data_IF_617602861371
#
_entry.id   IF_617602861371
#
_cell.length_a   1.000
_cell.length_b   1.000
_cell.length_c   1.000
_cell.angle_alpha   90.00
_cell.angle_beta   90.00
_cell.angle_gamma   90.00
#
_symmetry.space_group_name_H-M   'P 1'
#
loop_
_entity.id
_entity.type
_entity.pdbx_description
1 polymer ?
2 polymer ?
3 non-polymer ?
4 water ?
#
# COMPACT_ATOMS: atom_id res chain seq x y z
N UNK A 1 20.23 15.89 1.63
CA UNK A 1 20.99 14.62 1.72
C UNK A 1 21.20 13.97 0.40
N UNK A 2 21.58 12.71 0.49
CA UNK A 2 21.95 11.95 -0.68
C UNK A 2 20.67 11.28 -1.23
N UNK A 3 20.28 11.71 -2.42
CA UNK A 3 19.06 11.18 -3.03
C UNK A 3 19.47 9.99 -3.85
N UNK A 4 18.69 8.90 -3.74
CA UNK A 4 18.98 7.65 -4.42
C UNK A 4 17.93 7.52 -5.50
N UNK A 5 18.31 7.74 -6.76
CA UNK A 5 17.35 7.67 -7.88
C UNK A 5 17.38 6.29 -8.49
N UNK A 6 16.28 5.58 -8.31
CA UNK A 6 16.19 4.23 -8.74
C UNK A 6 15.29 4.13 -9.97
N UNK A 7 15.74 3.37 -10.96
CA UNK A 7 14.96 3.16 -12.20
C UNK A 7 15.05 1.69 -12.61
N UNK A 8 14.02 1.16 -13.30
CA UNK A 8 12.74 1.78 -13.59
C UNK A 8 11.86 1.73 -12.35
N UNK A 9 10.77 2.49 -12.37
CA UNK A 9 9.77 2.32 -11.32
C UNK A 9 9.06 0.97 -11.40
N UNK A 10 8.84 0.50 -12.64
CA UNK A 10 8.09 -0.75 -12.87
C UNK A 10 8.90 -1.57 -13.86
N UNK A 11 9.11 -2.85 -13.57
CA UNK A 11 9.85 -3.70 -14.47
C UNK A 11 9.06 -4.96 -14.78
N UNK A 12 8.26 -4.92 -15.87
CA UNK A 12 7.57 -6.11 -16.31
C UNK A 12 8.53 -7.09 -16.95
N UNK A 13 8.38 -8.34 -16.55
CA UNK A 13 9.17 -9.45 -17.07
C UNK A 13 8.33 -10.71 -17.29
N UNK A 14 8.83 -11.60 -18.15
CA UNK A 14 8.33 -12.96 -18.15
C UNK A 14 9.25 -13.80 -17.29
N UNK A 15 8.73 -14.77 -16.55
CA UNK A 15 9.64 -15.64 -15.79
C UNK A 15 10.71 -16.19 -16.74
N UNK A 16 11.96 -16.21 -16.30
CA UNK A 16 13.08 -16.65 -17.10
C UNK A 16 13.87 -15.53 -17.73
N UNK A 17 13.27 -14.35 -17.83
CA UNK A 17 13.95 -13.19 -18.38
C UNK A 17 15.03 -12.66 -17.44
N UNK A 18 16.00 -11.98 -18.02
CA UNK A 18 16.96 -11.19 -17.25
C UNK A 18 16.28 -9.93 -16.74
N UNK A 19 16.69 -9.45 -15.57
CA UNK A 19 16.20 -8.15 -15.09
C UNK A 19 17.40 -7.35 -14.62
N UNK A 20 17.37 -6.05 -14.85
CA UNK A 20 18.40 -5.13 -14.38
C UNK A 20 17.75 -3.90 -13.75
N UNK A 21 18.26 -3.50 -12.58
CA UNK A 21 17.66 -2.39 -11.83
C UNK A 21 18.80 -1.41 -11.48
N UNK A 22 18.56 -0.12 -11.67
CA UNK A 22 19.58 0.89 -11.53
C UNK A 22 19.37 1.76 -10.30
N UNK A 23 20.45 2.04 -9.58
CA UNK A 23 20.40 2.99 -8.47
C UNK A 23 21.50 4.03 -8.67
N UNK A 24 21.13 5.31 -8.71
CA UNK A 24 22.13 6.39 -8.90
C UNK A 24 22.07 7.38 -7.72
N UNK A 25 23.07 7.33 -6.82
CA UNK A 25 23.11 8.29 -5.73
C UNK A 25 23.51 9.67 -6.31
N UNK A 26 23.16 10.75 -5.63
CA UNK A 26 23.42 12.11 -6.11
C UNK A 26 24.83 12.58 -5.76
N UNK A 27 25.60 11.67 -5.16
CA UNK A 27 27.05 11.82 -4.91
C UNK A 27 27.71 10.49 -4.56
N UNK A 28 29.05 10.47 -4.52
CA UNK A 28 29.87 9.30 -4.22
C UNK A 28 29.50 8.67 -2.88
N UNK A 29 29.55 7.35 -2.85
CA UNK A 29 29.26 6.58 -1.64
C UNK A 29 30.48 5.96 -0.98
N UNK A 30 31.68 6.36 -1.42
CA UNK A 30 32.87 5.78 -0.83
C UNK A 30 33.09 6.52 0.50
N UNK A 31 33.06 5.77 1.59
CA UNK A 31 33.26 6.29 2.93
C UNK A 31 34.74 6.62 3.13
N UNK A 32 35.02 7.53 4.06
CA UNK A 32 36.43 7.83 4.42
C UNK A 32 37.23 6.57 4.72
N UNK A 33 36.58 5.53 5.24
CA UNK A 33 37.23 4.25 5.52
C UNK A 33 37.48 3.33 4.31
N UNK A 34 37.03 3.74 3.14
CA UNK A 34 37.31 2.98 1.92
C UNK A 34 36.17 2.08 1.46
N UNK A 35 35.26 1.78 2.37
CA UNK A 35 34.10 0.95 2.04
C UNK A 35 33.04 1.73 1.26
N UNK A 36 32.29 1.06 0.41
CA UNK A 36 31.16 1.67 -0.32
C UNK A 36 29.89 1.01 0.22
N UNK A 37 29.13 1.76 1.03
CA UNK A 37 27.95 1.23 1.70
C UNK A 37 26.74 1.44 0.82
N UNK A 38 26.65 0.64 -0.26
CA UNK A 38 25.49 0.63 -1.17
C UNK A 38 24.95 -0.78 -1.13
N UNK A 39 23.65 -0.94 -0.84
CA UNK A 39 23.08 -2.26 -0.59
C UNK A 39 21.77 -2.41 -1.36
N UNK A 40 21.36 -3.65 -1.60
CA UNK A 40 20.07 -3.94 -2.32
C UNK A 40 19.19 -4.87 -1.50
N UNK A 41 17.89 -4.63 -1.57
CA UNK A 41 16.90 -5.40 -0.77
C UNK A 41 15.72 -5.76 -1.65
N UNK A 42 14.98 -6.80 -1.23
CA UNK A 42 13.71 -7.18 -1.88
C UNK A 42 12.66 -7.21 -0.77
N UNK A 43 11.53 -6.55 -1.03
CA UNK A 43 10.38 -6.66 -0.12
C UNK A 43 9.16 -7.26 -0.83
N UNK A 44 8.65 -8.33 -0.27
CA UNK A 44 7.39 -8.97 -0.75
C UNK A 44 6.16 -8.40 0.00
N UNK A 45 4.95 -8.44 -0.61
CA UNK A 45 3.79 -7.82 0.04
C UNK A 45 3.55 -8.36 1.44
N UNK A 46 3.42 -7.43 2.39
CA UNK A 46 3.09 -7.73 3.77
C UNK A 46 4.20 -8.44 4.52
N UNK A 47 5.42 -8.40 3.96
CA UNK A 47 6.63 -8.93 4.63
C UNK A 47 7.60 -7.77 4.86
N UNK A 48 8.59 -7.98 5.72
CA UNK A 48 9.64 -6.98 5.87
C UNK A 48 10.62 -7.11 4.69
N UNK A 49 11.36 -6.03 4.41
CA UNK A 49 12.48 -6.18 3.44
C UNK A 49 13.49 -7.24 3.84
N UNK A 50 14.16 -7.81 2.83
CA UNK A 50 15.26 -8.71 3.06
C UNK A 50 16.50 -8.26 2.28
N UNK A 51 17.67 -8.35 2.90
CA UNK A 51 18.92 -8.05 2.21
C UNK A 51 19.24 -9.05 1.08
N UNK A 52 19.68 -8.51 -0.05
CA UNK A 52 20.19 -9.32 -1.16
C UNK A 52 21.69 -9.18 -1.34
N UNK A 53 22.15 -7.94 -1.50
CA UNK A 53 23.54 -7.62 -1.85
C UNK A 53 24.03 -6.54 -0.90
N UNK A 54 25.18 -6.74 -0.27
CA UNK A 54 25.76 -5.69 0.58
C UNK A 54 27.06 -5.17 0.03
N UNK A 55 27.36 -3.90 0.30
CA UNK A 55 28.54 -3.21 -0.20
C UNK A 55 28.82 -3.53 -1.65
N UNK A 56 27.85 -3.17 -2.48
CA UNK A 56 27.91 -3.12 -3.96
C UNK A 56 27.74 -4.47 -4.61
N UNK A 57 28.55 -5.47 -4.21
CA UNK A 57 28.67 -6.72 -5.00
C UNK A 57 28.68 -8.01 -4.18
N UNK A 58 28.48 -7.91 -2.86
CA UNK A 58 28.61 -9.09 -2.03
C UNK A 58 27.26 -9.74 -1.80
N UNK A 59 27.13 -11.00 -2.21
CA UNK A 59 25.88 -11.70 -2.09
C UNK A 59 25.65 -12.18 -0.66
N UNK A 60 24.51 -11.85 -0.08
CA UNK A 60 24.23 -12.17 1.30
C UNK A 60 23.95 -13.67 1.41
N UNK A 61 24.31 -14.25 2.56
CA UNK A 61 24.00 -15.65 2.81
C UNK A 61 22.53 -16.03 2.57
N UNK A 62 22.33 -17.10 1.80
CA UNK A 62 21.00 -17.63 1.50
C UNK A 62 20.36 -17.03 0.27
N UNK A 63 20.95 -15.94 -0.25
CA UNK A 63 20.39 -15.26 -1.46
C UNK A 63 20.78 -16.08 -2.70
N UNK A 64 19.80 -16.37 -3.57
CA UNK A 64 20.09 -17.15 -4.80
C UNK A 64 21.21 -16.57 -5.66
N UNK A 65 21.97 -17.48 -6.29
CA UNK A 65 23.19 -17.15 -7.04
C UNK A 65 22.85 -16.26 -8.25
N UNK A 66 21.59 -16.32 -8.71
CA UNK A 66 21.17 -15.52 -9.89
C UNK A 66 21.14 -14.01 -9.60
N UNK A 67 21.19 -13.64 -8.33
CA UNK A 67 21.33 -12.22 -7.97
C UNK A 67 22.80 -11.81 -7.95
N UNK A 68 23.11 -10.65 -8.55
CA UNK A 68 24.45 -10.05 -8.43
C UNK A 68 24.37 -8.54 -8.45
N UNK A 69 25.38 -7.88 -7.93
CA UNK A 69 25.41 -6.43 -7.98
C UNK A 69 26.78 -5.97 -8.47
N UNK A 70 26.78 -4.78 -9.01
CA UNK A 70 28.02 -4.16 -9.46
C UNK A 70 27.88 -2.65 -9.48
N UNK A 71 29.01 -1.99 -9.72
CA UNK A 71 28.98 -0.56 -9.97
C UNK A 71 29.94 0.26 -9.14
N UNK A 72 29.91 1.55 -9.39
CA UNK A 72 30.85 2.50 -8.78
C UNK A 72 30.40 3.93 -9.06
N UNK A 73 31.04 4.90 -8.40
CA UNK A 73 30.73 6.32 -8.65
C UNK A 73 29.29 6.61 -8.29
N UNK A 74 28.49 7.02 -9.27
CA UNK A 74 27.07 7.28 -9.03
C UNK A 74 26.19 6.38 -9.91
N UNK A 75 26.69 5.20 -10.24
CA UNK A 75 25.88 4.24 -11.00
C UNK A 75 26.08 2.81 -10.51
N UNK A 76 25.02 2.25 -9.92
CA UNK A 76 25.04 0.90 -9.37
C UNK A 76 23.89 0.10 -9.96
N UNK A 77 24.11 -1.20 -10.12
CA UNK A 77 23.15 -2.06 -10.79
C UNK A 77 22.99 -3.43 -10.14
N UNK A 78 21.74 -3.80 -9.93
CA UNK A 78 21.36 -5.11 -9.46
C UNK A 78 20.94 -5.89 -10.71
N UNK A 79 21.54 -7.06 -10.88
CA UNK A 79 21.15 -7.94 -12.00
C UNK A 79 20.55 -9.24 -11.49
N UNK A 80 19.47 -9.70 -12.13
CA UNK A 80 18.90 -11.02 -11.87
C UNK A 80 19.03 -11.80 -13.19
N UNK A 81 19.76 -12.90 -13.19
CA UNK A 81 20.09 -13.52 -14.49
C UNK A 81 18.85 -14.11 -15.22
N UNK A 82 17.95 -14.70 -14.43
CA UNK A 82 16.68 -15.31 -14.84
C UNK A 82 15.65 -15.10 -13.74
N UNK A 83 14.60 -14.32 -14.02
CA UNK A 83 13.61 -14.05 -12.98
C UNK A 83 12.77 -15.28 -12.66
N UNK A 84 12.72 -15.65 -11.38
CA UNK A 84 11.87 -16.76 -10.93
C UNK A 84 10.74 -16.21 -10.09
N UNK A 85 9.69 -16.99 -9.86
CA UNK A 85 8.47 -16.47 -9.19
C UNK A 85 8.73 -15.86 -7.80
N UNK A 86 9.71 -16.42 -7.08
CA UNK A 86 10.08 -15.95 -5.73
C UNK A 86 10.75 -14.57 -5.76
N UNK A 87 11.07 -14.10 -6.97
CA UNK A 87 11.80 -12.84 -7.08
C UNK A 87 10.86 -11.66 -7.28
N UNK A 88 9.59 -11.94 -7.55
CA UNK A 88 8.65 -10.83 -7.74
C UNK A 88 8.44 -10.06 -6.44
N UNK A 89 8.42 -8.75 -6.58
CA UNK A 89 8.21 -7.88 -5.42
C UNK A 89 8.82 -6.51 -5.65
N UNK A 90 9.11 -5.80 -4.56
CA UNK A 90 9.65 -4.44 -4.72
C UNK A 90 11.10 -4.43 -4.29
N UNK A 91 11.96 -4.02 -5.22
CA UNK A 91 13.40 -3.86 -4.95
C UNK A 91 13.76 -2.44 -4.57
N UNK A 92 14.66 -2.30 -3.63
CA UNK A 92 15.22 -0.96 -3.41
C UNK A 92 16.68 -1.01 -3.02
N UNK A 93 17.39 0.11 -3.26
CA UNK A 93 18.75 0.26 -2.80
C UNK A 93 18.75 1.11 -1.53
N UNK A 94 19.81 0.99 -0.73
CA UNK A 94 20.04 1.93 0.40
C UNK A 94 21.49 2.37 0.32
N UNK A 95 21.78 3.58 0.78
CA UNK A 95 23.15 3.94 1.05
C UNK A 95 23.35 4.12 2.55
N UNK A 96 24.48 3.64 3.03
CA UNK A 96 24.80 3.83 4.46
C UNK A 96 26.09 4.54 4.74
N UNK A 97 26.55 5.29 3.76
CA UNK A 97 27.79 6.09 3.87
C UNK A 97 27.57 7.43 4.54
N UNK A 98 26.50 8.11 4.16
CA UNK A 98 26.25 9.47 4.62
C UNK A 98 25.00 9.57 5.46
N UNK A 99 25.11 10.10 6.69
CA UNK A 99 23.91 10.40 7.49
C UNK A 99 23.19 11.62 6.88
N UNK A 100 21.86 11.53 6.62
CA UNK A 100 20.99 10.39 6.94
C UNK A 100 21.03 9.28 5.87
N UNK A 101 20.93 8.02 6.29
CA UNK A 101 20.89 6.94 5.33
C UNK A 101 19.64 7.09 4.51
N UNK A 102 19.70 6.73 3.24
CA UNK A 102 18.57 6.94 2.35
C UNK A 102 18.33 5.72 1.47
N UNK A 103 17.10 5.66 0.99
CA UNK A 103 16.63 4.53 0.19
C UNK A 103 16.17 5.00 -1.18
N UNK A 104 16.31 4.13 -2.18
CA UNK A 104 15.73 4.40 -3.49
C UNK A 104 14.22 4.26 -3.38
N UNK A 105 13.48 4.76 -4.37
CA UNK A 105 12.02 4.78 -4.28
C UNK A 105 11.34 3.47 -4.61
N UNK A 106 12.14 2.48 -5.00
CA UNK A 106 11.61 1.17 -5.26
C UNK A 106 11.41 0.89 -6.76
N UNK A 107 11.53 -0.40 -7.09
CA UNK A 107 11.23 -0.93 -8.43
C UNK A 107 10.35 -2.14 -8.27
N UNK A 108 9.16 -2.13 -8.88
CA UNK A 108 8.25 -3.28 -8.78
C UNK A 108 8.57 -4.25 -9.92
N UNK A 109 9.12 -5.41 -9.56
CA UNK A 109 9.35 -6.49 -10.54
C UNK A 109 8.02 -7.29 -10.62
N UNK A 110 7.41 -7.32 -11.79
CA UNK A 110 6.05 -7.89 -11.94
C UNK A 110 5.97 -8.64 -13.26
N UNK A 111 4.86 -9.35 -13.47
CA UNK A 111 4.72 -10.18 -14.66
C UNK A 111 4.14 -9.39 -15.85
N UNK A 112 4.76 -9.59 -17.01
CA UNK A 112 4.39 -8.89 -18.23
C UNK A 112 3.26 -9.68 -18.87
N UNK A 113 2.24 -8.96 -19.37
CA UNK A 113 1.15 -9.61 -20.10
C UNK A 113 0.66 -8.64 -21.16
N UNK A 114 -0.34 -9.06 -21.94
CA UNK A 114 -0.90 -8.18 -22.96
C UNK A 114 -1.65 -7.02 -22.31
N UNK A 115 -1.58 -5.84 -22.90
CA UNK A 115 -2.33 -4.70 -22.37
C UNK A 115 -3.82 -5.01 -22.40
N UNK A 116 -4.51 -4.53 -21.38
CA UNK A 116 -5.93 -4.73 -21.20
C UNK A 116 -6.56 -3.41 -20.72
N UNK A 117 -7.57 -2.98 -21.47
CA UNK A 117 -8.34 -1.79 -21.08
C UNK A 117 -9.17 -2.05 -19.81
N UNK A 118 -9.32 -1.05 -18.92
CA UNK A 118 -10.14 -1.35 -17.74
C UNK A 118 -11.63 -1.53 -18.07
N UNK A 119 -12.30 -2.33 -17.26
CA UNK A 119 -13.74 -2.37 -17.22
C UNK A 119 -14.20 -1.39 -16.15
N UNK A 120 -14.90 -0.34 -16.59
CA UNK A 120 -15.16 0.82 -15.75
C UNK A 120 -16.64 0.80 -15.40
N UNK A 121 -16.92 0.83 -14.10
CA UNK A 121 -18.30 0.82 -13.56
C UNK A 121 -18.49 1.95 -12.59
N UNK A 122 -19.51 2.78 -12.83
CA UNK A 122 -19.77 3.92 -11.92
C UNK A 122 -21.07 3.66 -11.15
N UNK A 123 -21.10 4.06 -9.88
CA UNK A 123 -22.31 3.92 -9.02
C UNK A 123 -22.62 5.21 -8.28
N UNK A 124 -23.88 5.70 -8.36
CA UNK A 124 -24.28 6.82 -7.48
C UNK A 124 -24.32 6.41 -5.98
N UNK A 125 -24.42 7.41 -5.08
CA UNK A 125 -24.63 7.11 -3.67
C UNK A 125 -25.84 6.19 -3.47
N UNK A 126 -25.65 5.24 -2.56
CA UNK A 126 -26.69 4.38 -1.98
C UNK A 126 -27.84 5.22 -1.39
N UNK A 127 -29.08 4.75 -1.56
CA UNK A 127 -30.18 5.35 -0.77
C UNK A 127 -29.91 5.27 0.73
N UNK A 128 -29.38 4.13 1.18
CA UNK A 128 -28.90 3.95 2.57
C UNK A 128 -27.93 5.04 3.06
N UNK A 129 -26.96 5.40 2.22
CA UNK A 129 -26.00 6.44 2.60
C UNK A 129 -26.62 7.83 2.61
N UNK A 130 -27.40 8.17 1.60
CA UNK A 130 -28.02 9.51 1.53
C UNK A 130 -28.94 9.80 2.71
N UNK A 131 -29.65 8.77 3.15
CA UNK A 131 -30.40 8.84 4.41
C UNK A 131 -29.55 9.35 5.60
N UNK A 132 -28.24 9.05 5.63
CA UNK A 132 -27.34 9.51 6.69
C UNK A 132 -26.64 10.86 6.38
N UNK A 133 -27.01 11.46 5.25
CA UNK A 133 -26.50 12.78 4.87
C UNK A 133 -25.18 12.75 4.15
N UNK A 134 -24.70 11.55 3.81
CA UNK A 134 -23.47 11.41 3.04
C UNK A 134 -23.71 10.98 1.60
N UNK A 135 -22.72 11.21 0.75
CA UNK A 135 -22.85 10.87 -0.65
C UNK A 135 -21.52 10.51 -1.27
N UNK A 136 -21.27 9.20 -1.39
CA UNK A 136 -20.04 8.69 -2.01
C UNK A 136 -20.39 8.13 -3.37
N UNK A 137 -19.69 8.63 -4.39
CA UNK A 137 -19.82 8.13 -5.75
C UNK A 137 -18.65 7.21 -6.05
N UNK A 138 -18.93 6.00 -6.49
CA UNK A 138 -17.86 5.01 -6.66
C UNK A 138 -17.63 4.65 -8.12
N UNK A 139 -16.35 4.56 -8.49
CA UNK A 139 -15.93 4.08 -9.78
C UNK A 139 -14.95 2.89 -9.61
N UNK A 140 -15.32 1.71 -10.11
CA UNK A 140 -14.37 0.56 -10.24
C UNK A 140 -13.73 0.56 -11.62
N UNK A 141 -12.43 0.29 -11.68
CA UNK A 141 -11.72 0.20 -12.96
C UNK A 141 -11.02 -1.12 -12.85
N UNK A 142 -11.54 -2.14 -13.53
CA UNK A 142 -11.16 -3.51 -13.22
C UNK A 142 -10.39 -4.22 -14.32
N UNK A 143 -9.43 -5.05 -13.90
CA UNK A 143 -8.74 -6.00 -14.80
C UNK A 143 -8.04 -5.30 -15.97
N UNK A 144 -7.24 -4.29 -15.62
CA UNK A 144 -6.45 -3.57 -16.62
C UNK A 144 -4.95 -3.86 -16.54
N UNK A 145 -4.24 -3.57 -17.63
CA UNK A 145 -2.77 -3.68 -17.65
C UNK A 145 -2.24 -2.75 -18.74
N UNK A 146 -1.12 -2.01 -18.48
CA UNK A 146 -0.28 -1.98 -17.27
C UNK A 146 -0.91 -1.30 -16.05
N UNK A 147 -0.20 -1.29 -14.91
CA UNK A 147 -0.77 -0.80 -13.64
C UNK A 147 -1.05 0.70 -13.63
N UNK A 148 -0.28 1.41 -14.43
CA UNK A 148 -0.33 2.84 -14.48
C UNK A 148 -1.67 3.28 -15.02
N UNK A 149 -2.39 4.05 -14.21
CA UNK A 149 -3.72 4.55 -14.59
C UNK A 149 -4.01 5.83 -13.84
N UNK A 150 -4.84 6.68 -14.44
CA UNK A 150 -5.22 7.93 -13.80
C UNK A 150 -6.72 8.08 -13.89
N UNK A 151 -7.33 8.52 -12.78
CA UNK A 151 -8.80 8.69 -12.74
C UNK A 151 -9.06 10.16 -12.49
N UNK A 152 -9.95 10.74 -13.29
CA UNK A 152 -10.39 12.12 -13.11
C UNK A 152 -11.90 12.15 -12.91
N UNK A 153 -12.36 12.86 -11.87
CA UNK A 153 -13.78 13.04 -11.62
C UNK A 153 -14.23 14.39 -12.14
N UNK A 154 -15.41 14.44 -12.72
CA UNK A 154 -16.00 15.73 -13.12
C UNK A 154 -17.42 15.83 -12.55
N UNK A 155 -17.79 17.01 -12.09
CA UNK A 155 -19.13 17.26 -11.61
C UNK A 155 -19.65 18.37 -12.53
N UNK A 156 -20.77 18.11 -13.18
CA UNK A 156 -21.31 19.01 -14.19
C UNK A 156 -20.22 19.55 -15.13
N UNK A 157 -19.38 18.64 -15.59
CA UNK A 157 -18.33 18.91 -16.54
C UNK A 157 -17.08 19.56 -15.98
N UNK A 158 -17.09 19.88 -14.68
CA UNK A 158 -15.93 20.52 -14.03
C UNK A 158 -15.11 19.50 -13.23
N UNK A 159 -13.80 19.52 -13.40
CA UNK A 159 -12.92 18.58 -12.69
C UNK A 159 -13.00 18.85 -11.18
N UNK A 160 -12.99 17.78 -10.40
CA UNK A 160 -13.04 17.82 -8.94
C UNK A 160 -11.94 16.93 -8.37
N UNK A 161 -11.14 17.46 -7.44
CA UNK A 161 -10.00 16.68 -6.88
C UNK A 161 -10.03 16.31 -5.40
N UNK A 162 -10.53 17.20 -4.56
CA UNK A 162 -10.63 16.97 -3.11
C UNK A 162 -11.82 16.07 -2.72
N UNK A 163 -11.62 15.23 -1.70
CA UNK A 163 -12.63 14.26 -1.29
C UNK A 163 -12.59 12.94 -2.07
N UNK A 164 -11.51 12.72 -2.83
CA UNK A 164 -11.28 11.50 -3.62
C UNK A 164 -10.34 10.52 -2.93
N UNK A 165 -10.77 9.26 -2.82
CA UNK A 165 -10.00 8.18 -2.20
C UNK A 165 -9.75 7.11 -3.29
N UNK A 166 -8.49 6.81 -3.60
CA UNK A 166 -8.16 5.74 -4.55
C UNK A 166 -7.42 4.58 -3.93
N UNK A 167 -7.80 3.37 -4.31
CA UNK A 167 -7.16 2.16 -3.77
C UNK A 167 -6.87 1.19 -4.90
N UNK A 168 -5.66 0.61 -4.93
CA UNK A 168 -5.27 -0.35 -5.95
C UNK A 168 -5.03 -1.72 -5.36
N UNK A 169 -5.37 -2.72 -6.14
CA UNK A 169 -5.02 -4.10 -5.84
C UNK A 169 -3.59 -4.38 -6.34
N UNK A 170 -2.97 -5.42 -5.78
CA UNK A 170 -1.70 -5.88 -6.34
C UNK A 170 -2.05 -6.72 -7.58
N UNK A 171 -1.02 -7.07 -8.33
CA UNK A 171 -1.22 -7.85 -9.54
C UNK A 171 -1.93 -9.17 -9.27
N UNK A 172 -2.94 -9.48 -10.10
CA UNK A 172 -3.73 -10.70 -9.94
C UNK A 172 -2.90 -11.92 -10.26
N UNK A 173 -3.03 -12.96 -9.43
CA UNK A 173 -2.18 -14.14 -9.56
C UNK A 173 -2.57 -14.99 -10.77
N UNK A 174 -3.83 -14.89 -11.18
CA UNK A 174 -4.32 -15.65 -12.34
C UNK A 174 -4.39 -14.87 -13.67
N UNK A 175 -4.69 -13.57 -13.58
CA UNK A 175 -4.96 -12.62 -14.68
C UNK A 175 -3.70 -11.86 -15.06
N UNK A 176 -2.88 -11.60 -14.03
CA UNK A 176 -1.76 -10.64 -14.10
C UNK A 176 -2.23 -9.22 -14.35
N UNK A 177 -3.52 -8.96 -14.16
CA UNK A 177 -4.05 -7.58 -14.27
C UNK A 177 -4.05 -6.86 -12.94
N UNK A 178 -4.44 -5.59 -12.98
CA UNK A 178 -4.61 -4.75 -11.80
C UNK A 178 -6.05 -4.23 -11.81
N UNK A 179 -6.54 -3.87 -10.64
CA UNK A 179 -7.79 -3.14 -10.52
C UNK A 179 -7.65 -1.97 -9.56
N UNK A 180 -8.56 -1.01 -9.67
CA UNK A 180 -8.55 0.11 -8.76
C UNK A 180 -9.97 0.58 -8.48
N UNK A 181 -10.14 1.09 -7.25
CA UNK A 181 -11.41 1.64 -6.83
C UNK A 181 -11.20 3.11 -6.53
N UNK A 182 -12.03 4.00 -7.10
CA UNK A 182 -11.95 5.43 -6.80
C UNK A 182 -13.28 5.89 -6.19
N UNK A 183 -13.22 6.59 -5.05
CA UNK A 183 -14.47 7.01 -4.38
C UNK A 183 -14.42 8.53 -4.16
N UNK A 184 -15.41 9.22 -4.72
CA UNK A 184 -15.61 10.66 -4.49
C UNK A 184 -16.63 10.86 -3.39
N UNK A 185 -16.20 11.43 -2.27
CA UNK A 185 -17.17 11.72 -1.22
C UNK A 185 -17.49 13.20 -1.08
N UNK A 186 -18.79 13.48 -1.11
CA UNK A 186 -19.35 14.81 -0.81
C UNK A 186 -20.49 14.72 0.22
N UNK A 187 -20.96 15.87 0.68
CA UNK A 187 -22.16 15.88 1.51
C UNK A 187 -23.38 15.63 0.63
N UNK A 188 -24.46 15.16 1.23
CA UNK A 188 -25.70 15.01 0.48
C UNK A 188 -26.12 16.36 -0.11
N UNK A 189 -25.95 17.44 0.69
CA UNK A 189 -26.28 18.81 0.25
C UNK A 189 -25.57 19.17 -1.04
N UNK A 190 -24.23 18.94 -1.07
CA UNK A 190 -23.43 19.29 -2.26
C UNK A 190 -23.83 18.40 -3.42
N UNK A 191 -24.02 17.11 -3.13
CA UNK A 191 -24.39 16.13 -4.16
C UNK A 191 -25.65 16.61 -4.89
N UNK A 192 -26.59 17.18 -4.13
CA UNK A 192 -27.86 17.70 -4.68
C UNK A 192 -27.76 19.03 -5.42
N UNK A 193 -26.61 19.71 -5.33
CA UNK A 193 -26.41 20.93 -6.12
C UNK A 193 -26.01 20.66 -7.58
N UNK A 194 -25.86 19.38 -7.96
CA UNK A 194 -25.31 19.02 -9.28
C UNK A 194 -25.99 17.81 -9.90
N UNK A 195 -25.86 17.68 -11.21
CA UNK A 195 -26.53 16.61 -11.93
C UNK A 195 -25.59 15.54 -12.50
N UNK A 196 -24.66 15.97 -13.35
CA UNK A 196 -23.77 15.05 -14.07
C UNK A 196 -22.52 14.68 -13.24
N UNK A 197 -22.35 13.39 -12.97
CA UNK A 197 -21.15 12.87 -12.26
C UNK A 197 -20.41 11.92 -13.17
N UNK A 198 -19.10 12.13 -13.35
CA UNK A 198 -18.36 11.41 -14.38
C UNK A 198 -17.03 10.91 -13.82
N UNK A 199 -16.72 9.62 -14.04
CA UNK A 199 -15.33 9.18 -13.83
C UNK A 199 -14.69 8.87 -15.19
N UNK A 200 -13.46 9.37 -15.37
CA UNK A 200 -12.76 9.26 -16.64
C UNK A 200 -11.45 8.54 -16.36
N UNK A 201 -11.17 7.47 -17.09
CA UNK A 201 -9.98 6.63 -16.86
C UNK A 201 -9.02 6.81 -18.01
N UNK A 202 -7.83 7.31 -17.70
CA UNK A 202 -6.78 7.47 -18.70
C UNK A 202 -5.75 6.34 -18.48
N UNK A 203 -5.47 5.62 -19.55
CA UNK A 203 -4.68 4.40 -19.47
C UNK A 203 -4.03 4.19 -20.83
N UNK A 204 -2.94 3.43 -20.87
CA UNK A 204 -2.19 3.20 -22.13
C UNK A 204 -3.05 2.72 -23.30
N UNK A 205 -4.12 2.00 -22.96
CA UNK A 205 -4.95 1.32 -23.96
C UNK A 205 -5.90 2.23 -24.71
N UNK A 206 -5.87 3.51 -24.37
CA UNK A 206 -6.65 4.52 -25.10
C UNK A 206 -5.91 5.85 -25.18
N UNK A 207 -6.07 6.53 -26.31
CA UNK A 207 -5.48 7.86 -26.48
C UNK A 207 -6.47 8.88 -25.89
N UNK A 208 -7.72 8.43 -25.73
CA UNK A 208 -8.80 9.20 -25.11
C UNK A 208 -9.35 8.45 -23.91
N UNK A 209 -9.75 9.18 -22.86
CA UNK A 209 -10.30 8.52 -21.65
C UNK A 209 -11.54 7.64 -21.89
N UNK A 210 -11.63 6.54 -21.12
CA UNK A 210 -12.88 5.77 -21.01
C UNK A 210 -13.70 6.55 -20.00
N UNK A 211 -14.85 7.02 -20.45
CA UNK A 211 -15.72 7.83 -19.60
C UNK A 211 -16.98 7.07 -19.18
N UNK A 212 -17.28 7.08 -17.87
CA UNK A 212 -18.56 6.55 -17.38
C UNK A 212 -19.22 7.66 -16.60
N UNK A 213 -20.53 7.80 -16.77
CA UNK A 213 -21.19 8.91 -16.11
C UNK A 213 -22.64 8.60 -15.82
N UNK A 214 -23.23 9.39 -14.96
CA UNK A 214 -24.67 9.37 -14.75
C UNK A 214 -25.17 10.74 -14.38
N UNK A 215 -26.48 10.91 -14.52
CA UNK A 215 -27.12 12.14 -14.09
C UNK A 215 -28.01 11.84 -12.91
N UNK A 216 -27.77 12.56 -11.81
CA UNK A 216 -28.47 12.33 -10.56
C UNK A 216 -29.99 12.35 -10.73
N UNK A 217 -30.49 13.24 -11.57
CA UNK A 217 -31.94 13.35 -11.81
C UNK A 217 -32.61 12.07 -12.31
N UNK A 218 -31.82 11.22 -12.99
CA UNK A 218 -32.32 10.02 -13.60
C UNK A 218 -31.93 8.75 -12.85
N UNK A 219 -31.32 8.88 -11.66
CA UNK A 219 -30.90 7.72 -10.89
C UNK A 219 -31.73 7.59 -9.63
N UNK B 1 21.08 -17.24 12.72
CA UNK B 1 19.75 -17.25 13.40
C UNK B 1 19.59 -15.96 14.17
N UNK B 2 20.00 -14.89 13.51
CA UNK B 2 19.71 -13.56 13.98
C UNK B 2 18.22 -13.31 13.83
N UNK B 3 17.57 -12.82 14.90
CA UNK B 3 16.16 -12.41 14.85
C UNK B 3 15.95 -11.13 15.62
N UNK B 4 15.14 -10.25 15.02
CA UNK B 4 14.67 -9.04 15.70
C UNK B 4 13.17 -9.13 15.82
N UNK B 5 12.70 -9.10 17.06
CA UNK B 5 11.28 -9.26 17.35
C UNK B 5 10.71 -7.98 17.94
N UNK B 6 9.80 -7.37 17.19
CA UNK B 6 9.23 -6.12 17.58
C UNK B 6 7.93 -6.27 18.36
N UNK B 7 7.57 -5.23 19.09
CA UNK B 7 6.29 -5.19 19.83
C UNK B 7 5.11 -5.10 18.85
N UNK B 8 3.90 -5.27 19.39
CA UNK B 8 2.72 -5.44 18.57
C UNK B 8 2.10 -4.14 18.09
N UNK B 9 1.07 -4.27 17.27
CA UNK B 9 0.38 -3.11 16.69
C UNK B 9 -0.14 -2.17 17.75
N UNK B 10 -0.03 -0.88 17.47
CA UNK B 10 -0.46 0.16 18.37
C UNK B 10 -1.59 1.01 17.75
N UNK B 11 -2.58 1.34 18.57
CA UNK B 11 -3.64 2.27 18.17
C UNK B 11 -3.60 3.44 19.17
N UNK B 12 -3.21 4.62 18.69
CA UNK B 12 -2.87 5.70 19.60
C UNK B 12 -3.68 6.97 19.33
N UNK B 13 -4.00 7.70 20.39
CA UNK B 13 -4.68 8.96 20.13
C UNK B 13 -3.70 10.08 19.76
N UNK B 14 -4.17 11.09 19.00
CA UNK B 14 -3.23 12.16 18.66
C UNK B 14 -2.72 12.85 19.90
N UNK B 15 -1.43 13.12 19.91
CA UNK B 15 -0.82 13.85 21.03
C UNK B 15 -0.16 12.91 22.02
N UNK B 16 -0.46 11.62 21.90
CA UNK B 16 0.12 10.62 22.82
C UNK B 16 1.56 10.35 22.44
N UNK B 17 2.23 9.54 23.26
CA UNK B 17 3.55 9.01 22.92
C UNK B 17 3.45 7.50 22.90
N UNK B 18 4.24 6.89 22.02
CA UNK B 18 4.27 5.44 21.95
C UNK B 18 5.73 4.96 22.05
N UNK B 19 5.94 3.78 22.62
CA UNK B 19 7.26 3.17 22.66
C UNK B 19 7.17 1.85 21.92
N UNK B 20 8.01 1.69 20.92
CA UNK B 20 8.10 0.44 20.18
C UNK B 20 9.36 -0.28 20.62
N UNK B 21 9.25 -1.59 20.89
CA UNK B 21 10.46 -2.35 21.24
C UNK B 21 10.93 -3.26 20.12
N UNK B 22 12.18 -3.65 20.27
CA UNK B 22 12.90 -4.47 19.29
C UNK B 22 13.90 -5.36 20.03
N UNK B 23 13.55 -6.64 20.25
CA UNK B 23 14.39 -7.63 21.01
C UNK B 23 15.21 -8.43 20.02
N UNK B 24 16.51 -8.36 20.21
CA UNK B 24 17.53 -8.93 19.34
C UNK B 24 17.98 -10.26 19.94
N UNK B 25 18.00 -11.28 19.10
CA UNK B 25 18.53 -12.58 19.49
C UNK B 25 19.48 -13.12 18.44
N UNK B 26 20.38 -14.02 18.84
CA UNK B 26 21.20 -14.72 17.86
C UNK B 26 22.53 -14.08 17.52
N UNK B 27 22.87 -12.98 18.20
CA UNK B 27 24.16 -12.30 17.99
C UNK B 27 24.49 -11.44 19.20
N UNK B 28 25.67 -10.83 19.17
CA UNK B 28 26.10 -9.98 20.25
C UNK B 28 25.54 -8.58 20.08
N UNK B 29 24.62 -8.20 20.97
CA UNK B 29 23.82 -6.95 20.79
C UNK B 29 24.69 -5.69 20.68
N UNK B 30 25.73 -5.58 21.52
CA UNK B 30 26.51 -4.34 21.54
C UNK B 30 27.42 -4.19 20.30
N UNK B 31 27.45 -5.21 19.45
CA UNK B 31 28.37 -5.21 18.29
C UNK B 31 27.80 -4.58 17.03
N UNK B 32 26.49 -4.39 16.98
CA UNK B 32 25.85 -3.85 15.80
C UNK B 32 24.92 -2.73 16.18
N UNK B 33 24.68 -1.84 15.23
CA UNK B 33 23.71 -0.79 15.43
C UNK B 33 22.31 -1.34 15.27
N UNK B 34 21.36 -0.63 15.86
CA UNK B 34 19.95 -0.88 15.55
C UNK B 34 19.48 0.34 14.78
N UNK B 35 18.92 0.10 13.60
CA UNK B 35 18.38 1.12 12.71
C UNK B 35 16.87 1.20 12.89
N UNK B 36 16.29 2.38 12.70
CA UNK B 36 14.84 2.54 12.76
C UNK B 36 14.37 3.14 11.45
N UNK B 37 13.41 2.46 10.81
CA UNK B 37 12.90 2.87 9.51
C UNK B 37 11.37 2.99 9.49
N UNK B 38 10.87 3.99 8.78
CA UNK B 38 9.45 4.29 8.69
C UNK B 38 8.92 3.98 7.29
N UNK B 39 7.86 3.19 7.24
CA UNK B 39 7.23 2.79 5.98
C UNK B 39 5.81 3.30 5.99
N UNK B 40 5.61 4.36 5.25
CA UNK B 40 4.34 5.05 5.18
C UNK B 40 3.80 4.89 3.81
N UNK B 41 2.52 4.47 3.69
CA UNK B 41 1.93 4.37 2.37
C UNK B 41 2.07 5.67 1.57
N UNK B 42 2.49 5.52 0.33
CA UNK B 42 2.64 6.65 -0.62
C UNK B 42 3.96 7.41 -0.46
N UNK B 43 4.91 6.82 0.26
CA UNK B 43 6.14 7.52 0.58
C UNK B 43 7.40 6.70 0.37
N UNK B 44 7.30 5.39 0.56
CA UNK B 44 8.50 4.54 0.39
C UNK B 44 9.10 4.24 1.74
N UNK B 45 10.44 4.36 1.86
CA UNK B 45 11.11 4.12 3.14
C UNK B 45 11.86 5.35 3.63
N UNK B 46 11.72 5.67 4.92
CA UNK B 46 12.36 6.86 5.42
C UNK B 46 13.15 6.44 6.68
N UNK B 47 14.47 6.66 6.67
CA UNK B 47 15.29 6.34 7.82
C UNK B 47 15.08 7.36 8.93
N UNK B 48 14.86 6.86 10.15
CA UNK B 48 14.68 7.71 11.32
C UNK B 48 16.03 7.91 12.02
N UNK B 49 16.82 6.85 12.16
CA UNK B 49 18.07 6.99 12.92
C UNK B 49 18.61 5.64 13.37
N UNK B 50 19.68 5.66 14.13
CA UNK B 50 20.28 4.41 14.60
C UNK B 50 20.89 4.65 15.97
N UNK B 51 21.03 3.55 16.72
CA UNK B 51 21.71 3.55 18.02
C UNK B 51 22.69 2.40 18.09
N UNK B 52 23.84 2.61 18.71
CA UNK B 52 24.78 1.54 18.95
C UNK B 52 24.64 1.16 20.45
N UNK B 53 23.97 0.01 20.73
CA UNK B 53 23.71 -0.33 22.15
C UNK B 53 24.97 -0.39 22.98
N UNK B 54 24.88 0.12 24.21
CA UNK B 54 26.03 0.16 25.13
C UNK B 54 27.11 1.21 24.91
N UNK B 55 27.04 1.98 23.83
CA UNK B 55 28.13 2.95 23.53
C UNK B 55 27.82 4.41 23.80
N UNK B 56 26.56 4.73 24.07
CA UNK B 56 26.10 6.14 24.10
C UNK B 56 25.97 6.82 22.75
N UNK B 57 26.15 6.06 21.66
CA UNK B 57 26.20 6.68 20.33
C UNK B 57 24.88 6.50 19.58
N UNK B 58 24.48 7.59 18.94
CA UNK B 58 23.28 7.64 18.07
C UNK B 58 23.55 8.55 16.87
N UNK B 59 22.85 8.28 15.78
CA UNK B 59 22.73 9.22 14.66
C UNK B 59 21.23 9.34 14.38
N UNK B 60 20.70 10.57 14.38
CA UNK B 60 19.30 10.81 14.03
C UNK B 60 19.20 11.51 12.70
N UNK B 61 18.20 11.13 11.91
CA UNK B 61 17.79 12.02 10.84
C UNK B 61 17.34 13.37 11.46
N UNK B 62 17.80 14.47 10.87
CA UNK B 62 17.58 15.78 11.51
C UNK B 62 16.12 16.06 11.91
N UNK B 63 15.18 15.82 11.00
CA UNK B 63 13.76 16.16 11.29
C UNK B 63 13.14 15.28 12.40
N UNK B 64 13.84 14.23 12.82
CA UNK B 64 13.35 13.41 13.95
C UNK B 64 13.96 13.79 15.30
N UNK B 65 14.96 14.65 15.30
CA UNK B 65 15.51 15.12 16.57
C UNK B 65 14.45 15.99 17.25
N UNK B 66 14.04 15.54 18.44
CA UNK B 66 12.92 16.19 19.13
C UNK B 66 11.65 15.36 19.06
N UNK B 67 11.63 14.35 18.19
CA UNK B 67 10.41 13.59 17.93
C UNK B 67 10.59 12.12 18.31
N UNK B 68 11.67 11.54 17.83
CA UNK B 68 12.02 10.14 18.13
C UNK B 68 13.15 10.11 19.13
N UNK B 69 13.12 9.16 20.07
CA UNK B 69 14.20 8.97 21.05
C UNK B 69 14.57 7.50 21.11
N UNK B 70 15.84 7.17 20.92
CA UNK B 70 16.27 5.77 20.93
C UNK B 70 16.93 5.49 22.26
N UNK B 71 16.59 4.33 22.80
CA UNK B 71 17.34 3.76 23.92
C UNK B 71 17.63 2.29 23.63
N UNK B 72 18.57 1.71 24.38
CA UNK B 72 18.94 0.31 24.18
C UNK B 72 19.43 -0.19 25.51
N UNK B 73 19.02 -1.40 25.85
CA UNK B 73 19.33 -2.00 27.15
C UNK B 73 20.14 -3.28 26.87
N UNK B 74 21.42 -3.23 27.21
CA UNK B 74 22.31 -4.35 26.89
C UNK B 74 22.03 -5.53 27.84
N UNK B 75 21.26 -5.31 28.92
CA UNK B 75 20.93 -6.44 29.81
C UNK B 75 19.82 -7.30 29.22
N UNK B 76 18.89 -6.67 28.52
CA UNK B 76 17.73 -7.39 27.98
C UNK B 76 17.82 -7.58 26.46
N UNK B 77 18.91 -7.08 25.88
CA UNK B 77 19.11 -7.06 24.42
C UNK B 77 17.90 -6.50 23.71
N UNK B 78 17.38 -5.39 24.22
CA UNK B 78 16.21 -4.76 23.61
C UNK B 78 16.47 -3.30 23.33
N UNK B 79 16.08 -2.88 22.13
CA UNK B 79 16.19 -1.49 21.72
C UNK B 79 14.78 -0.90 21.71
N UNK B 80 14.66 0.40 21.98
CA UNK B 80 13.33 1.04 22.04
C UNK B 80 13.35 2.33 21.24
N UNK B 81 12.23 2.61 20.58
CA UNK B 81 12.05 3.94 20.00
C UNK B 81 10.79 4.56 20.57
N UNK B 82 10.91 5.75 21.11
CA UNK B 82 9.76 6.54 21.56
C UNK B 82 9.41 7.57 20.48
N UNK B 83 8.14 7.65 20.09
CA UNK B 83 7.69 8.76 19.21
C UNK B 83 6.68 9.58 19.99
N UNK B 84 6.92 10.89 20.10
CA UNK B 84 6.03 11.73 20.91
C UNK B 84 5.13 12.60 20.03
N UNK B 85 4.17 13.29 20.68
CA UNK B 85 3.21 14.20 19.97
C UNK B 85 2.67 13.56 18.68
N UNK B 86 2.09 12.38 18.84
CA UNK B 86 1.64 11.62 17.68
C UNK B 86 0.60 12.34 16.86
N UNK B 87 0.78 12.29 15.55
CA UNK B 87 -0.19 12.85 14.62
C UNK B 87 -0.52 11.85 13.51
N UNK B 88 -1.47 12.23 12.66
CA UNK B 88 -1.78 11.43 11.47
C UNK B 88 -0.56 11.13 10.55
N UNK B 89 0.45 12.00 10.59
CA UNK B 89 1.63 11.77 9.79
C UNK B 89 2.46 10.61 10.31
N UNK B 90 2.14 10.15 11.50
CA UNK B 90 2.92 9.09 12.15
C UNK B 90 2.34 7.71 11.97
N UNK B 91 1.13 7.64 11.42
CA UNK B 91 0.54 6.34 11.07
C UNK B 91 1.38 5.65 9.98
N UNK B 92 2.00 4.52 10.33
CA UNK B 92 2.95 3.88 9.44
C UNK B 92 3.32 2.55 10.03
N UNK B 93 4.08 1.77 9.26
CA UNK B 93 4.77 0.60 9.81
C UNK B 93 6.21 1.02 10.10
N UNK B 94 6.69 0.69 11.31
CA UNK B 94 8.05 1.06 11.73
C UNK B 94 8.85 -0.21 11.83
N UNK B 95 10.04 -0.21 11.24
CA UNK B 95 10.92 -1.39 11.34
C UNK B 95 12.11 -1.09 12.18
N UNK B 96 12.57 -2.07 12.97
CA UNK B 96 13.96 -2.02 13.38
C UNK B 96 14.78 -2.92 12.49
N UNK B 97 16.08 -2.60 12.35
CA UNK B 97 16.97 -3.46 11.59
C UNK B 97 18.34 -3.49 12.25
N UNK B 98 19.14 -4.52 11.96
CA UNK B 98 20.53 -4.54 12.36
C UNK B 98 21.25 -3.66 11.37
N UNK B 99 22.28 -2.96 11.82
CA UNK B 99 23.07 -2.10 10.94
C UNK B 99 24.54 -2.21 11.28
N UNK B 100 25.40 -2.03 10.27
CA UNK B 100 26.86 -1.97 10.48
C UNK B 100 27.54 -1.94 9.14
N UNK B 101 27.20 -2.90 8.29
CA UNK B 101 27.74 -2.90 6.92
C UNK B 101 26.68 -3.35 5.90
N UNK B 102 25.42 -3.03 6.23
CA UNK B 102 24.17 -3.29 5.50
C UNK B 102 23.10 -3.43 6.58
N UNK B 103 21.86 -3.24 6.18
CA UNK B 103 20.71 -3.53 7.06
C UNK B 103 20.37 -4.98 6.82
N UNK B 104 21.10 -5.83 7.52
CA UNK B 104 21.13 -7.26 7.12
C UNK B 104 19.97 -8.11 7.63
N UNK B 105 19.41 -7.73 8.78
CA UNK B 105 18.24 -8.44 9.28
C UNK B 105 17.21 -7.42 9.77
N UNK B 106 15.95 -7.61 9.40
CA UNK B 106 14.92 -6.64 9.73
C UNK B 106 13.90 -7.26 10.66
N UNK B 107 13.40 -6.46 11.62
CA UNK B 107 12.25 -6.88 12.42
C UNK B 107 11.01 -7.10 11.57
N UNK B 108 9.95 -7.63 12.17
CA UNK B 108 8.75 -7.91 11.40
C UNK B 108 7.91 -6.65 11.17
N UNK B 109 8.27 -5.53 11.84
CA UNK B 109 7.52 -4.29 11.71
C UNK B 109 6.46 -4.15 12.77
N UNK B 110 6.18 -2.91 13.16
CA UNK B 110 5.15 -2.56 14.12
C UNK B 110 4.27 -1.48 13.47
N UNK B 111 2.97 -1.77 13.31
CA UNK B 111 1.98 -0.82 12.82
C UNK B 111 1.60 0.14 13.93
N UNK B 112 1.71 1.43 13.67
CA UNK B 112 1.16 2.43 14.58
C UNK B 112 0.07 3.18 13.85
N UNK B 113 -1.11 3.27 14.45
CA UNK B 113 -2.22 3.98 13.78
C UNK B 113 -2.65 5.09 14.73
N UNK B 114 -2.74 6.31 14.22
CA UNK B 114 -3.08 7.44 15.08
C UNK B 114 -4.51 7.89 14.75
N UNK B 115 -5.40 7.84 15.73
CA UNK B 115 -6.81 8.19 15.51
C UNK B 115 -7.47 8.53 16.83
N UNK B 116 -8.47 9.42 16.76
CA UNK B 116 -9.37 9.74 17.87
C UNK B 116 -10.63 8.86 17.88
N UNK B 117 -10.76 7.93 16.93
CA UNK B 117 -12.01 7.19 16.76
C UNK B 117 -12.17 6.12 17.81
N UNK B 118 -13.42 5.86 18.19
CA UNK B 118 -13.70 4.67 18.98
C UNK B 118 -13.90 3.50 18.01
N UNK B 119 -13.90 2.30 18.54
CA UNK B 119 -14.25 1.10 17.78
C UNK B 119 -15.59 1.40 17.16
N UNK B 120 -15.64 1.34 15.83
CA UNK B 120 -16.80 1.79 15.05
C UNK B 120 -17.00 0.76 13.95
N UNK B 121 -18.19 0.12 13.92
CA UNK B 121 -18.39 -0.88 12.87
C UNK B 121 -18.58 -0.14 11.54
N UNK B 122 -18.31 -0.81 10.41
CA UNK B 122 -18.46 -0.08 9.15
C UNK B 122 -19.92 0.12 8.74
N UNK B 123 -20.19 1.18 7.99
CA UNK B 123 -21.45 1.29 7.26
C UNK B 123 -21.24 0.56 5.94
N UNK B 124 -22.17 -0.31 5.57
CA UNK B 124 -22.02 -1.11 4.34
C UNK B 124 -23.07 -0.72 3.30
N UNK B 125 -22.58 -0.22 2.18
CA UNK B 125 -23.47 0.33 1.18
C UNK B 125 -23.37 -0.51 -0.08
N UNK B 126 -24.54 -0.92 -0.62
CA UNK B 126 -24.57 -1.70 -1.87
C UNK B 126 -24.21 -0.85 -3.07
N UNK B 127 -23.51 -1.45 -4.01
CA UNK B 127 -23.19 -0.80 -5.28
C UNK B 127 -23.75 -1.68 -6.38
N UNK B 128 -24.82 -1.22 -7.01
CA UNK B 128 -25.49 -2.01 -8.02
C UNK B 128 -25.97 -1.09 -9.13
N UNK B 129 -26.08 -1.63 -10.35
CA UNK B 129 -26.51 -0.74 -11.44
C UNK B 129 -27.98 -0.24 -11.32
N UNK B 130 -28.25 0.83 -12.07
CA UNK B 130 -29.54 1.52 -12.07
C UNK B 130 -29.52 2.55 -13.18
N UNK B 131 -30.09 3.73 -12.88
CA UNK B 131 -30.03 4.92 -13.75
C UNK B 131 -30.58 4.67 -15.16
N UNK B 132 -31.42 3.64 -15.31
CA UNK B 132 -31.99 3.27 -16.60
C UNK B 132 -31.00 2.68 -17.60
N UNK B 133 -29.80 2.31 -17.14
CA UNK B 133 -28.82 1.70 -18.05
C UNK B 133 -29.23 0.27 -18.39
N UNK B 134 -28.79 -0.22 -19.55
CA UNK B 134 -28.99 -1.62 -19.90
C UNK B 134 -27.77 -2.43 -19.50
N UNK B 135 -28.00 -3.44 -18.66
CA UNK B 135 -26.97 -4.40 -18.24
C UNK B 135 -26.36 -5.11 -19.46
N UNK B 136 -25.07 -5.39 -19.42
CA UNK B 136 -24.42 -6.20 -20.47
C UNK B 136 -24.60 -7.67 -20.14
N UNK B 137 -23.75 -8.53 -20.69
CA UNK B 137 -23.81 -9.96 -20.36
C UNK B 137 -23.19 -10.26 -18.98
N UNK B 138 -22.26 -9.41 -18.55
CA UNK B 138 -21.77 -9.47 -17.17
C UNK B 138 -22.11 -8.18 -16.42
N UNK B 139 -22.42 -8.32 -15.14
CA UNK B 139 -22.73 -7.15 -14.32
C UNK B 139 -21.72 -7.06 -13.18
N UNK B 140 -21.23 -5.86 -12.91
CA UNK B 140 -20.31 -5.67 -11.77
C UNK B 140 -21.08 -5.07 -10.60
N UNK B 141 -20.98 -5.75 -9.46
CA UNK B 141 -21.62 -5.29 -8.23
C UNK B 141 -20.53 -5.01 -7.19
N UNK B 142 -20.88 -4.30 -6.14
CA UNK B 142 -19.87 -3.96 -5.16
C UNK B 142 -20.48 -3.68 -3.81
N UNK B 143 -19.65 -3.63 -2.77
CA UNK B 143 -20.04 -3.09 -1.50
C UNK B 143 -18.98 -2.12 -1.06
N UNK B 144 -19.43 -0.94 -0.61
CA UNK B 144 -18.57 0.08 0.00
C UNK B 144 -18.68 -0.06 1.50
N UNK B 145 -17.54 -0.23 2.14
CA UNK B 145 -17.43 -0.54 3.56
C UNK B 145 -16.69 0.67 4.17
N UNK B 146 -17.47 1.58 4.76
CA UNK B 146 -16.97 2.93 5.06
C UNK B 146 -17.04 3.32 6.53
N UNK B 147 -16.02 4.05 6.99
CA UNK B 147 -16.05 4.70 8.30
C UNK B 147 -15.87 3.79 9.50
N UNK B 148 -15.02 2.76 9.37
CA UNK B 148 -14.81 1.79 10.44
C UNK B 148 -13.49 1.98 11.15
N UNK B 149 -13.38 1.38 12.35
CA UNK B 149 -12.14 1.42 13.11
C UNK B 149 -12.14 0.31 14.19
N UNK B 150 -10.99 -0.35 14.41
CA UNK B 150 -9.74 -0.29 13.64
C UNK B 150 -9.79 -1.24 12.48
N UNK B 151 -8.63 -1.49 11.88
CA UNK B 151 -8.56 -2.29 10.68
C UNK B 151 -8.96 -3.71 10.80
N UNK B 152 -9.08 -4.24 9.58
CA UNK B 152 -9.53 -5.55 9.26
C UNK B 152 -11.02 -5.78 9.31
N UNK B 153 -11.55 -5.78 8.11
CA UNK B 153 -12.83 -6.33 7.84
C UNK B 153 -12.58 -7.44 6.85
N UNK B 154 -13.55 -8.33 6.70
CA UNK B 154 -13.54 -9.30 5.61
C UNK B 154 -14.88 -9.21 4.90
N UNK B 155 -14.85 -9.14 3.57
CA UNK B 155 -16.08 -9.20 2.76
C UNK B 155 -16.14 -10.56 2.09
N UNK B 156 -17.26 -11.27 2.28
CA UNK B 156 -17.51 -12.54 1.61
C UNK B 156 -18.72 -12.41 0.72
N UNK B 157 -18.58 -12.82 -0.55
CA UNK B 157 -19.70 -12.84 -1.48
C UNK B 157 -20.36 -14.23 -1.57
N UNK B 158 -21.68 -14.24 -1.44
CA UNK B 158 -22.44 -15.43 -0.99
C UNK B 158 -21.63 -16.68 -0.61
N UNK B 159 -21.14 -16.68 0.63
CA UNK B 159 -20.37 -17.77 1.26
C UNK B 159 -18.96 -17.98 0.72
N UNK B 160 -18.69 -17.55 -0.51
CA UNK B 160 -17.38 -17.69 -1.14
C UNK B 160 -17.46 -18.34 -2.50
N UNK B 161 -18.68 -18.72 -2.89
CA UNK B 161 -18.96 -19.53 -4.08
C UNK B 161 -18.88 -18.77 -5.41
N UNK B 162 -17.81 -18.01 -5.63
CA UNK B 162 -17.67 -17.25 -6.89
C UNK B 162 -16.70 -17.88 -7.91
N UNK B 163 -15.52 -18.29 -7.42
CA UNK B 163 -14.32 -18.50 -8.24
C UNK B 163 -13.89 -17.14 -8.81
N UNK B 164 -13.58 -16.24 -7.87
CA UNK B 164 -13.38 -14.78 -8.04
C UNK B 164 -12.61 -14.40 -9.30
N UNK B 165 -13.08 -13.50 -10.15
CA UNK B 165 -14.25 -12.56 -10.07
C UNK B 165 -14.44 -11.51 -8.95
N UNK B 166 -13.93 -11.76 -7.74
CA UNK B 166 -13.97 -10.78 -6.63
C UNK B 166 -12.65 -9.99 -6.57
N UNK B 167 -12.78 -8.67 -6.47
CA UNK B 167 -11.65 -7.79 -6.16
C UNK B 167 -11.80 -7.15 -4.79
N UNK B 168 -10.76 -7.24 -3.97
CA UNK B 168 -10.77 -6.62 -2.64
C UNK B 168 -9.83 -5.43 -2.68
N UNK B 169 -10.36 -4.24 -2.41
CA UNK B 169 -9.55 -3.05 -2.51
C UNK B 169 -9.07 -2.70 -1.10
N UNK B 170 -7.75 -2.64 -0.92
CA UNK B 170 -7.14 -2.41 0.38
C UNK B 170 -7.71 -1.14 1.02
N UNK B 171 -7.96 -1.20 2.34
CA UNK B 171 -8.49 -0.07 3.08
C UNK B 171 -7.53 1.12 3.08
N UNK B 172 -8.10 2.30 3.19
CA UNK B 172 -7.32 3.53 3.38
C UNK B 172 -7.82 4.24 4.61
N UNK B 173 -6.89 4.75 5.40
CA UNK B 173 -7.24 5.55 6.56
C UNK B 173 -7.30 6.99 6.09
N UNK B 174 -8.42 7.63 6.36
CA UNK B 174 -8.57 9.04 6.13
C UNK B 174 -9.36 9.63 7.27
N UNK B 175 -8.82 10.71 7.84
CA UNK B 175 -9.43 11.35 8.99
C UNK B 175 -9.76 10.33 10.10
N UNK B 176 -8.82 9.41 10.34
CA UNK B 176 -8.95 8.50 11.50
C UNK B 176 -9.93 7.33 11.37
N UNK B 177 -10.55 7.18 10.20
CA UNK B 177 -11.48 6.06 9.97
C UNK B 177 -11.07 5.37 8.69
N UNK B 178 -11.30 4.06 8.61
CA UNK B 178 -11.01 3.28 7.40
C UNK B 178 -12.17 3.17 6.44
N UNK B 179 -11.81 3.05 5.17
CA UNK B 179 -12.79 2.79 4.11
C UNK B 179 -12.17 1.78 3.14
N UNK B 180 -12.94 0.74 2.79
CA UNK B 180 -12.54 -0.16 1.74
C UNK B 180 -13.74 -0.44 0.84
N UNK B 181 -13.46 -1.15 -0.25
CA UNK B 181 -14.53 -1.62 -1.13
C UNK B 181 -14.22 -3.00 -1.71
N UNK B 182 -15.25 -3.65 -2.24
CA UNK B 182 -15.08 -4.98 -2.79
C UNK B 182 -16.04 -5.06 -3.95
N UNK B 183 -15.57 -5.58 -5.06
CA UNK B 183 -16.44 -5.79 -6.22
C UNK B 183 -16.51 -7.26 -6.60
N UNK B 184 -17.60 -7.62 -7.27
CA UNK B 184 -17.73 -8.94 -7.84
C UNK B 184 -18.37 -8.77 -9.20
N UNK B 185 -18.04 -9.65 -10.14
CA UNK B 185 -18.65 -9.63 -11.46
C UNK B 185 -19.39 -10.96 -11.66
N UNK B 186 -20.66 -10.86 -12.04
CA UNK B 186 -21.52 -12.03 -12.24
C UNK B 186 -22.17 -11.98 -13.63
N UNK B 187 -22.50 -13.15 -14.22
CA UNK B 187 -23.32 -13.10 -15.42
C UNK B 187 -24.69 -12.50 -15.21
N UNK B 188 -25.20 -11.82 -16.24
CA UNK B 188 -26.52 -11.19 -16.18
C UNK B 188 -27.64 -12.22 -15.98
N UNK B 189 -27.38 -13.47 -16.39
CA UNK B 189 -28.31 -14.58 -16.16
C UNK B 189 -28.51 -14.89 -14.67
N UNK B 190 -27.47 -14.66 -13.87
CA UNK B 190 -27.52 -14.90 -12.41
C UNK B 190 -28.13 -13.76 -11.58
N UNK B 191 -27.94 -12.52 -12.02
CA UNK B 191 -28.39 -11.33 -11.28
C UNK B 191 -29.12 -10.37 -12.23
N UNK B 192 -30.25 -9.77 -11.77
CA UNK B 192 -30.87 -9.82 -10.43
C UNK B 192 -31.86 -10.95 -10.18
N UNK B 193 -31.92 -11.93 -11.08
CA UNK B 193 -32.79 -13.10 -10.95
C UNK B 193 -32.46 -13.93 -9.71
N UNK B 194 -31.19 -14.01 -9.36
CA UNK B 194 -30.79 -14.72 -8.15
C UNK B 194 -30.05 -13.81 -7.17
N UNK B 195 -30.00 -14.25 -5.91
CA UNK B 195 -29.55 -13.40 -4.83
C UNK B 195 -28.03 -13.28 -4.81
N UNK B 196 -27.54 -12.04 -4.76
CA UNK B 196 -26.13 -11.79 -4.48
C UNK B 196 -26.05 -10.94 -3.20
N UNK B 197 -25.23 -11.40 -2.26
CA UNK B 197 -25.08 -10.78 -0.95
C UNK B 197 -23.62 -10.55 -0.61
N UNK B 198 -23.31 -9.38 -0.04
CA UNK B 198 -21.99 -9.18 0.55
C UNK B 198 -22.10 -9.24 2.06
N UNK B 199 -21.23 -10.06 2.65
CA UNK B 199 -21.21 -10.27 4.09
C UNK B 199 -19.95 -9.60 4.62
N UNK B 200 -20.11 -8.65 5.52
CA UNK B 200 -18.97 -7.87 5.96
C UNK B 200 -18.76 -8.07 7.46
N UNK B 201 -17.66 -8.73 7.81
CA UNK B 201 -17.32 -9.00 9.19
C UNK B 201 -16.26 -8.01 9.69
N UNK B 202 -16.49 -7.47 10.88
CA UNK B 202 -15.54 -6.56 11.53
C UNK B 202 -15.34 -7.10 12.96
N UNK B 203 -14.39 -8.02 13.12
CA UNK B 203 -14.16 -8.74 14.39
C UNK B 203 -14.00 -7.86 15.62
N UNK B 204 -13.45 -6.65 15.45
CA UNK B 204 -13.17 -5.73 16.54
C UNK B 204 -14.43 -5.11 17.16
N UNK B 205 -15.51 -4.99 16.39
CA UNK B 205 -16.81 -4.60 16.94
C UNK B 205 -17.74 -5.84 17.09
N UNK B 206 -17.18 -7.03 16.84
CA UNK B 206 -17.96 -8.30 16.81
C UNK B 206 -19.26 -8.15 16.03
N UNK B 207 -19.15 -7.50 14.87
CA UNK B 207 -20.31 -7.27 14.00
C UNK B 207 -20.14 -7.99 12.65
N UNK B 208 -21.26 -8.46 12.14
CA UNK B 208 -21.34 -8.90 10.76
C UNK B 208 -22.60 -8.32 10.11
N UNK B 209 -22.44 -7.78 8.92
CA UNK B 209 -23.55 -7.17 8.22
C UNK B 209 -23.64 -7.80 6.83
N UNK B 210 -24.88 -8.16 6.46
CA UNK B 210 -25.17 -8.71 5.14
C UNK B 210 -25.99 -7.72 4.36
N UNK B 211 -25.56 -7.40 3.14
CA UNK B 211 -26.39 -6.57 2.28
C UNK B 211 -26.67 -7.35 1.02
N UNK B 212 -27.97 -7.51 0.72
CA UNK B 212 -28.40 -8.07 -0.55
C UNK B 212 -28.29 -7.00 -1.61
N UNK B 213 -27.74 -7.38 -2.77
CA UNK B 213 -27.55 -6.45 -3.88
C UNK B 213 -28.80 -6.38 -4.74
N UNK B 214 -29.38 -5.19 -4.81
CA UNK B 214 -30.59 -4.94 -5.63
C UNK B 214 -30.36 -3.73 -6.54
N UNK B 215 -31.05 -3.68 -7.72
CA UNK B 215 -30.89 -2.51 -8.61
C UNK B 215 -31.09 -1.21 -7.85
N UNK B 216 -30.38 -0.16 -8.26
CA UNK B 216 -30.42 1.11 -7.55
C UNK B 216 -31.48 2.03 -8.14
N UNK B 217 -32.02 1.59 -9.27
CA UNK B 217 -33.09 2.32 -9.98
C UNK B 217 -33.54 1.49 -11.16
N UNK B 218 -34.30 2.11 -12.11
CA UNK B 218 -34.73 1.33 -13.27
C UNK B 218 -33.52 0.77 -14.01
N UNK B 219 -33.66 -0.45 -14.51
CA UNK B 219 -32.64 -1.08 -15.33
C UNK B 219 -33.25 -1.45 -16.66
X LIG C 1 27.21 2.82 8.99
X LIG C 1 26.75 1.95 7.91
X LIG C 1 25.30 1.73 8.15
X LIG C 1 24.74 0.67 6.89
X LIG C 1 23.31 1.30 6.37
X LIG C 1 24.51 -0.92 7.49
X LIG C 1 25.86 0.61 5.59
X LIG C 1 28.83 5.10 7.45
X LIG C 1 29.15 3.90 7.68
X LIG C 1 28.64 3.12 9.03
X LIG C 1 28.76 4.09 10.21
X LIG C 1 29.80 4.58 10.63
X LIG C 1 29.50 1.78 9.31
X LIG C 1 29.32 1.03 10.30
#
# INVERSE_FOLDING_TARGET
ELVMTQSPLSLPVSLGDQASISCRPSQSLVHSNGNTYLHWYLQKPGQSPKLLIYRVSNRFSGVPDRFSGSGSGTAFTLKISRVEAEDLGVYFCSQGTHVPYTFGGGTKLELKRADAAPTVSIFPPSSEQLTSGGASVVCFLNNFYPKDINVKWKIDGSERQNGVLNSWTDQDSKDSTYSMSSTLTLTKDEYERHNSYTCEATHKTSTSPIVKSFNRNEC
RVQLLESGAELMKPGASVQISCKATGYTFSFYWIEWVKERPGHGLEWIGEILPGSGRTNYREKFKGKATFTADTSSNTAYMQLSSLTSEDSAVYYCTRGYSSMDYWGQGTSVTVSAAKTTPPSVYPLAPGCGDTTGSSVTLGCLVKGYFPESVTVTWNSGSLSSSVHTFPALLQSGLYTMSSSVTVPSSTWPSQTVTCSVAHPASSTTVDKKLEPSGPI
NES N4 C7 C8 S O1S O2S O3S O1 C2 C3 C4 O5 C6 O7
#
